data_IF_899419226978
#
_entry.id   IF_899419226978
#
_cell.length_a   1.000
_cell.length_b   1.000
_cell.length_c   1.000
_cell.angle_alpha   90.00
_cell.angle_beta   90.00
_cell.angle_gamma   90.00
#
_symmetry.space_group_name_H-M   'P 1'
#
loop_
_entity.id
_entity.type
_entity.pdbx_description
1 polymer ?
#
# COMPACT_ATOMS: atom_id res chain seq x y z
N UNK A 1 -13.16 -23.21 11.83
CA UNK A 1 -14.14 -23.69 10.87
C UNK A 1 -15.31 -23.01 10.42
N UNK A 2 -15.78 -21.92 11.66
CA UNK A 2 -17.05 -21.38 11.24
C UNK A 2 -16.85 -20.06 11.02
N UNK A 3 -15.73 -19.60 10.77
CA UNK A 3 -15.11 -18.29 9.89
C UNK A 3 -15.32 -18.17 8.50
N UNK A 4 -15.22 -19.72 7.90
CA UNK A 4 -14.95 -20.20 6.69
C UNK A 4 -16.22 -20.18 5.78
N UNK A 5 -17.29 -21.07 6.10
CA UNK A 5 -18.40 -21.27 5.39
C UNK A 5 -19.14 -19.95 5.33
N UNK A 6 -18.94 -18.65 6.40
CA UNK A 6 -19.32 -17.32 6.58
C UNK A 6 -18.68 -16.56 5.08
N UNK A 7 -17.36 -16.59 4.69
CA UNK A 7 -16.78 -15.72 3.96
C UNK A 7 -17.89 -16.28 2.23
N UNK A 8 -17.93 -17.27 1.88
CA UNK A 8 -18.14 -18.27 0.82
C UNK A 8 -19.45 -17.67 0.69
N UNK A 9 -20.48 -17.33 1.69
CA UNK A 9 -21.83 -17.41 1.71
C UNK A 9 -21.90 -15.61 1.58
N UNK A 10 -20.82 -15.16 2.48
CA UNK A 10 -20.65 -13.89 2.07
C UNK A 10 -20.63 -12.92 0.77
N UNK A 11 -20.07 -13.45 -0.37
CA UNK A 11 -19.58 -13.23 -1.43
C UNK A 11 -20.70 -13.64 -2.51
N UNK A 12 -21.41 -14.42 -1.86
CA UNK A 12 -22.57 -14.85 -2.89
C UNK A 12 -24.00 -14.03 -2.64
N UNK A 13 -23.98 -13.26 -0.80
CA UNK A 13 -25.29 -12.72 -0.95
C UNK A 13 -24.51 -10.95 -0.08
N UNK A 14 -23.18 -10.74 0.35
CA UNK A 14 -22.91 -9.27 0.62
C UNK A 14 -21.28 -9.31 -0.46
N UNK A 15 -21.27 -8.13 -0.75
CA UNK A 15 -20.58 -6.91 -1.44
C UNK A 15 -19.27 -7.76 -1.05
N UNK A 16 -18.48 -8.24 -0.25
CA UNK A 16 -17.48 -8.19 0.08
C UNK A 16 -16.66 -9.02 1.58
N UNK A 17 -15.70 -9.45 1.39
CA UNK A 17 -15.31 -10.51 2.73
C UNK A 17 -15.32 -10.28 3.95
N UNK A 18 -15.19 -9.08 3.84
CA UNK A 18 -15.02 -8.61 5.80
C UNK A 18 -15.73 -7.15 5.71
N UNK A 19 -16.41 -6.82 7.13
CA UNK A 19 -17.01 -5.70 7.26
C UNK A 19 -15.87 -4.94 7.81
N UNK A 20 -15.86 -3.61 7.34
CA UNK A 20 -15.05 -2.58 8.25
C UNK A 20 -14.94 -1.70 9.14
N UNK A 21 -16.06 -1.39 9.62
CA UNK A 21 -16.54 -0.89 10.52
C UNK A 21 -15.37 -1.25 12.00
N UNK A 22 -15.07 -2.61 12.24
CA UNK A 22 -14.13 -2.86 13.13
C UNK A 22 -13.05 -1.91 13.10
N UNK A 23 -12.15 -1.88 11.94
CA UNK A 23 -10.92 -1.18 11.45
C UNK A 23 -10.81 0.49 11.41
N UNK A 24 -12.38 0.57 10.76
CA UNK A 24 -12.43 1.84 11.15
C UNK A 24 -12.35 2.41 12.61
N UNK A 25 -13.08 1.79 13.16
CA UNK A 25 -13.03 2.49 14.48
C UNK A 25 -12.09 1.90 15.25
N UNK A 26 -11.03 1.42 15.12
CA UNK A 26 -9.45 1.16 15.66
C UNK A 26 -8.79 2.20 15.12
N UNK A 27 -8.29 2.49 13.63
CA UNK A 27 -7.56 3.44 12.72
C UNK A 27 -8.29 4.72 13.39
N UNK A 28 -9.62 5.12 13.30
CA UNK A 28 -9.72 6.61 14.16
C UNK A 28 -9.11 6.47 15.54
N UNK A 29 -9.81 5.98 16.39
CA UNK A 29 -9.71 6.09 17.45
C UNK A 29 -7.82 6.23 18.06
N UNK A 30 -7.29 5.61 17.10
CA UNK A 30 -5.45 5.13 16.91
C UNK A 30 -5.00 6.98 16.32
N UNK A 31 -5.94 7.16 15.27
CA UNK A 31 -5.20 8.65 15.00
C UNK A 31 -5.35 10.02 15.36
N UNK A 32 -6.19 9.87 16.35
CA UNK A 32 -6.93 10.80 17.13
C UNK A 32 -6.64 10.91 18.47
N UNK A 33 -5.54 9.76 18.67
CA UNK A 33 -5.25 9.86 20.14
C UNK A 33 -3.60 9.94 20.02
N UNK A 34 -2.96 9.81 18.45
CA UNK A 34 -1.68 9.90 18.20
C UNK A 34 -1.53 12.01 18.03
N UNK A 35 -3.04 12.18 17.25
CA UNK A 35 -2.81 13.83 16.99
C UNK A 35 -3.36 14.77 18.06
N UNK A 36 -3.88 13.84 18.88
CA UNK A 36 -4.36 14.70 20.33
C UNK A 36 -5.45 15.18 20.01
N UNK A 37 -6.17 15.38 19.02
CA UNK A 37 -7.42 15.97 18.71
C UNK A 37 -8.47 14.98 17.64
N UNK A 38 -9.66 15.22 17.89
CA UNK A 38 -10.73 14.48 17.07
C UNK A 38 -11.64 14.99 16.08
N UNK A 39 -11.50 14.40 14.84
CA UNK A 39 -11.06 13.90 14.17
C UNK A 39 -9.94 14.09 13.62
N UNK A 40 -8.42 13.39 13.81
CA UNK A 40 -7.30 13.17 12.88
C UNK A 40 -7.54 13.74 11.76
N UNK A 41 -6.55 14.48 11.23
CA UNK A 41 -6.71 14.94 9.70
C UNK A 41 -5.21 14.56 8.85
N UNK A 42 -4.69 14.81 7.66
CA UNK A 42 -3.99 14.04 7.23
C UNK A 42 -2.89 15.10 7.64
N UNK A 43 -3.54 16.17 7.79
CA UNK A 43 -2.15 17.55 7.79
C UNK A 43 -1.75 17.71 9.48
N UNK A 44 -2.11 16.55 10.27
CA UNK A 44 -2.16 16.38 11.83
C UNK A 44 -0.29 15.83 11.52
N UNK A 45 0.13 14.63 10.82
CA UNK A 45 1.10 13.72 10.59
C UNK A 45 2.62 14.79 10.55
N UNK A 46 3.19 14.42 11.37
CA UNK A 46 4.46 15.04 11.39
C UNK A 46 5.37 14.71 10.22
N UNK A 47 5.32 13.79 9.60
CA UNK A 47 5.51 13.42 8.10
C UNK A 47 5.07 14.24 6.93
N UNK A 48 5.61 14.27 5.91
CA UNK A 48 4.94 14.50 4.73
C UNK A 48 4.47 12.91 3.66
N UNK A 49 3.19 12.88 3.96
CA UNK A 49 2.50 11.18 3.10
C UNK A 49 2.31 11.59 1.99
N UNK A 50 2.43 10.93 1.03
CA UNK A 50 2.02 10.17 -0.54
C UNK A 50 0.91 9.20 -0.13
N UNK A 51 0.20 8.77 -0.27
CA UNK A 51 -1.16 7.94 -0.23
C UNK A 51 -1.68 7.18 -1.78
N UNK A 52 -1.19 6.25 -2.16
CA UNK A 52 -2.15 6.29 -3.41
C UNK A 52 -3.00 5.27 -3.11
N UNK A 53 -4.14 5.97 -4.21
CA UNK A 53 -5.67 5.19 -4.00
C UNK A 53 -6.03 4.93 -5.93
N UNK A 54 -6.69 3.77 -6.09
CA UNK A 54 -7.68 4.59 -7.03
C UNK A 54 -8.89 4.60 -7.27
N UNK A 55 -8.91 5.93 -7.94
CA UNK A 55 -10.58 6.54 -7.95
C UNK A 55 -11.05 5.66 -9.24
N UNK A 56 -12.30 4.78 -9.05
CA UNK A 56 -12.88 3.92 -9.82
C UNK A 56 -14.35 4.46 -10.63
N UNK A 57 -14.37 5.69 -10.01
CA UNK A 57 -15.29 6.85 -10.85
C UNK A 57 -14.27 7.29 -11.92
N UNK A 58 -13.77 7.39 -11.38
CA UNK A 58 -12.14 8.40 -12.68
C UNK A 58 -11.60 7.38 -13.45
N UNK A 59 -11.53 6.19 -12.88
CA UNK A 59 -10.78 5.19 -14.08
C UNK A 59 -9.35 5.61 -13.88
N UNK A 60 -8.81 6.69 -12.63
CA UNK A 60 -7.37 7.31 -12.21
C UNK A 60 -6.62 7.12 -11.25
N UNK A 61 -5.50 6.79 -11.13
CA UNK A 61 -4.73 6.66 -9.52
C UNK A 61 -4.84 7.98 -8.96
N UNK A 62 -5.06 8.16 -7.96
CA UNK A 62 -5.00 9.32 -7.02
C UNK A 62 -4.16 9.07 -5.67
N UNK A 63 -3.37 10.58 -5.30
CA UNK A 63 -2.46 10.36 -4.51
C UNK A 63 -2.84 10.71 -3.27
N UNK A 64 -3.29 10.93 -2.16
CA UNK A 64 -3.13 12.18 -1.46
C UNK A 64 -2.19 12.22 -0.52
N UNK A 65 -2.10 13.60 -0.71
CA UNK A 65 -0.89 14.39 0.09
C UNK A 65 -1.35 15.15 1.03
N UNK A 66 -0.13 15.15 1.73
CA UNK A 66 0.10 16.56 2.96
C UNK A 66 0.31 17.78 1.90
N UNK A 67 -0.01 18.85 3.12
CA UNK A 67 0.10 20.01 1.79
C UNK A 67 2.07 19.82 2.49
N UNK A 68 2.85 19.70 1.31
CA UNK A 68 4.12 19.87 1.20
C UNK A 68 4.52 20.68 -0.59
N UNK A 69 3.00 21.08 -1.21
CA UNK A 69 3.23 22.16 -2.12
C UNK A 69 2.31 23.53 -1.99
N UNK A 70 2.39 24.61 -1.93
CA UNK A 70 1.48 25.43 -1.77
C UNK A 70 -0.13 25.45 -2.66
N UNK A 71 0.02 24.33 -3.76
CA UNK A 71 -0.81 24.44 -4.57
C UNK A 71 -2.14 23.31 -3.27
N UNK A 72 -1.30 22.38 -2.99
CA UNK A 72 -2.03 21.31 -2.09
C UNK A 72 -2.87 21.67 -0.87
N UNK A 73 -3.58 22.26 -0.83
CA UNK A 73 -4.61 22.99 -0.09
C UNK A 73 -5.59 22.10 0.58
N UNK A 74 -5.87 21.12 -0.08
CA UNK A 74 -7.42 20.87 0.28
C UNK A 74 -6.92 19.35 0.83
N UNK A 75 -6.56 18.64 0.88
CA UNK A 75 -6.15 16.85 1.07
C UNK A 75 -5.77 17.06 2.33
N UNK A 76 -4.73 18.33 2.96
CA UNK A 76 -4.28 18.08 4.29
C UNK A 76 -5.63 18.05 5.22
N UNK A 77 -6.53 18.49 4.76
CA UNK A 77 -7.75 18.78 5.68
C UNK A 77 -8.48 17.42 6.17
N UNK A 78 -8.38 16.71 5.27
CA UNK A 78 -8.87 15.50 4.83
C UNK A 78 -8.78 14.60 6.38
N UNK A 79 -10.06 13.80 7.03
CA UNK A 79 -10.00 13.15 7.86
C UNK A 79 -9.02 12.04 7.62
N UNK A 80 -8.15 11.81 8.20
CA UNK A 80 -6.73 10.57 8.28
C UNK A 80 -7.49 9.20 8.20
N UNK A 81 -8.29 9.19 8.81
CA UNK A 81 -9.33 7.69 9.25
C UNK A 81 -10.03 7.19 7.64
N UNK A 82 -10.34 8.44 7.19
CA UNK A 82 -11.00 8.45 5.86
C UNK A 82 -10.34 8.04 4.51
N UNK A 83 -8.78 8.95 4.63
CA UNK A 83 -8.11 8.66 3.88
C UNK A 83 -7.46 6.67 3.95
N UNK A 84 -7.44 6.72 5.13
CA UNK A 84 -6.63 4.89 5.44
C UNK A 84 -7.60 3.80 4.97
N UNK A 85 -8.71 4.20 5.01
CA UNK A 85 -9.96 3.27 5.19
C UNK A 85 -9.90 3.28 3.03
N UNK A 86 -9.48 4.51 2.74
CA UNK A 86 -9.74 4.73 1.16
C UNK A 86 -8.46 3.32 0.72
N UNK A 87 -7.38 3.75 1.19
CA UNK A 87 -6.06 2.79 0.68
C UNK A 87 -6.34 1.49 1.19
N UNK A 88 -6.90 1.45 2.19
CA UNK A 88 -7.02 -0.36 2.36
C UNK A 88 -8.33 -0.82 2.10
N UNK A 89 -8.65 -0.22 0.58
CA UNK A 89 -9.92 -0.70 0.17
C UNK A 89 -9.58 -1.85 -0.84
N UNK A 90 -9.06 -2.79 -0.32
CA UNK A 90 -8.40 -3.97 -0.86
C UNK A 90 -10.01 -4.61 -1.76
N UNK A 91 -9.83 -4.39 -3.40
CA UNK A 91 -10.71 -5.50 -3.91
C UNK A 91 -11.15 -6.84 -3.19
N UNK A 92 -12.63 -7.46 -3.07
CA UNK A 92 -12.93 -8.86 -3.10
C UNK A 92 -12.61 -8.67 -1.22
N UNK A 93 -11.38 -8.05 -0.64
CA UNK A 93 -11.80 -8.52 1.17
C UNK A 93 -12.40 -7.06 1.60
N UNK A 94 -12.64 -6.11 0.87
CA UNK A 94 -13.19 -4.57 1.24
C UNK A 94 -14.01 -4.24 0.03
N UNK A 95 -15.27 -3.88 0.57
CA UNK A 95 -15.85 -2.82 -0.70
C UNK A 95 -15.31 -1.48 -0.96
N UNK A 96 -15.48 -0.93 -2.37
CA UNK A 96 -14.72 0.30 -2.81
C UNK A 96 -15.47 1.20 -1.20
N UNK A 97 -14.64 1.76 -1.18
CA UNK A 97 -14.63 3.21 0.10
C UNK A 97 -15.35 4.31 -0.27
N UNK A 98 -16.43 5.56 -0.02
CA UNK A 98 -17.07 6.84 -0.12
C UNK A 98 -16.98 7.27 0.79
N UNK A 99 -16.49 8.82 1.16
CA UNK A 99 -16.17 9.58 2.27
C UNK A 99 -16.42 11.00 0.93
N UNK A 100 -17.18 11.85 2.37
CA UNK A 100 -17.45 13.18 2.36
C UNK A 100 -16.32 14.11 3.30
N UNK A 101 -16.11 15.38 3.17
CA UNK A 101 -15.43 16.37 4.44
C UNK A 101 -15.84 17.37 3.40
N UNK A 102 -15.74 18.39 4.70
CA UNK A 102 -15.96 19.51 4.38
C UNK A 102 -14.38 20.60 5.19
N UNK A 103 -13.90 21.06 4.07
CA UNK A 103 -12.54 22.07 4.00
C UNK A 103 -12.84 23.10 5.50
N UNK A 104 -11.90 23.22 6.58
CA UNK A 104 -12.13 23.49 7.80
C UNK A 104 -12.50 25.40 7.47
N UNK A 105 -11.55 25.97 6.86
CA UNK A 105 -11.46 27.28 6.33
C UNK A 105 -12.87 28.09 5.44
N UNK A 106 -14.14 26.98 5.44
CA UNK A 106 -15.08 26.98 4.35
C UNK A 106 -14.44 26.83 3.08
N UNK A 107 -15.49 26.22 2.05
CA UNK A 107 -15.44 25.55 0.97
C UNK A 107 -16.41 24.73 0.66
N UNK A 108 -16.51 24.16 -0.78
CA UNK A 108 -17.37 23.39 -0.81
C UNK A 108 -16.91 22.18 -0.64
N UNK A 109 -17.92 21.40 -0.08
CA UNK A 109 -18.23 19.80 0.20
C UNK A 109 -17.39 19.54 -1.07
N UNK A 110 -16.44 18.52 -0.42
CA UNK A 110 -15.71 17.29 -1.18
C UNK A 110 -16.05 16.05 -1.39
N UNK A 111 -16.81 15.21 -1.90
CA UNK A 111 -17.07 13.83 -2.12
C UNK A 111 -15.76 13.08 -3.25
N UNK A 112 -15.86 11.82 -2.34
CA UNK A 112 -15.31 10.51 -3.13
C UNK A 112 -15.81 9.10 -2.66
N UNK A 113 -16.16 8.71 -3.68
CA UNK A 113 -16.82 7.61 -4.47
C UNK A 113 -16.07 6.45 -4.89
N UNK A 114 -16.52 5.32 -4.86
CA UNK A 114 -15.80 4.33 -5.24
C UNK A 114 -14.40 4.58 -4.98
N UNK A 115 -13.86 4.34 -4.39
CA UNK A 115 -12.20 4.50 -3.89
C UNK A 115 -11.77 3.07 -3.79
N UNK A 116 -10.89 2.88 -3.80
CA UNK A 116 -10.48 0.78 -4.23
C UNK A 116 -8.71 1.55 -3.67
N UNK A 117 -8.24 0.44 -3.39
CA UNK A 117 -6.71 0.63 -2.81
C UNK A 117 -5.89 0.65 -4.04
N UNK A 118 -4.83 1.77 -3.51
CA UNK A 118 -3.88 1.92 -4.30
C UNK A 118 -2.97 0.19 -4.76
N UNK A 119 -2.77 -0.41 -4.20
CA UNK A 119 -2.09 -1.11 -4.45
C UNK A 119 -2.27 -2.52 -5.84
N UNK A 120 -3.35 -1.90 -6.31
CA UNK A 120 -3.28 -2.49 -7.73
C UNK A 120 -2.20 -2.28 -8.65
N UNK A 121 -2.15 -0.42 -8.30
CA UNK A 121 -1.46 0.39 -9.00
C UNK A 121 0.14 0.44 -8.99
N UNK A 122 -0.21 1.29 -7.64
CA UNK A 122 1.47 1.17 -6.79
C UNK A 122 1.25 0.44 -5.58
N UNK A 123 1.38 -0.99 -5.78
CA UNK A 123 2.05 -1.60 -4.57
C UNK A 123 3.55 -2.03 -3.66
N UNK A 124 4.52 -0.99 -4.18
CA UNK A 124 5.76 -0.79 -4.42
C UNK A 124 5.58 0.77 -4.60
N UNK A 125 5.11 1.98 -3.49
CA UNK A 125 5.28 3.22 -3.92
C UNK A 125 6.56 4.20 -4.32
N UNK A 126 7.39 3.44 -4.17
CA UNK A 126 8.52 4.42 -4.42
C UNK A 126 8.97 5.40 -5.03
N UNK A 127 8.21 5.05 -6.37
CA UNK A 127 8.40 6.14 -7.57
C UNK A 127 7.50 7.01 -7.42
N UNK A 128 6.37 6.88 -6.91
CA UNK A 128 5.24 8.34 -6.18
C UNK A 128 6.54 9.01 -5.40
N UNK A 129 6.92 8.75 -4.06
CA UNK A 129 7.46 9.29 -3.30
C UNK A 129 9.31 9.95 -4.10
N UNK A 130 9.44 9.38 -4.73
CA UNK A 130 10.83 9.91 -5.46
C UNK A 130 10.57 10.76 -6.37
N UNK A 131 9.20 10.69 -7.21
CA UNK A 131 8.82 11.97 -8.27
C UNK A 131 8.45 12.62 -7.03
N UNK A 132 7.52 12.59 -6.19
CA UNK A 132 7.26 13.96 -4.85
C UNK A 132 8.59 14.22 -4.38
N UNK A 133 9.52 14.05 -4.25
CA UNK A 133 10.76 14.72 -3.73
C UNK A 133 11.48 15.58 -5.03
N UNK A 134 11.65 14.61 -5.68
CA UNK A 134 12.57 15.28 -6.88
C UNK A 134 11.80 16.82 -7.60
N UNK A 135 10.18 16.35 -8.16
CA UNK A 135 9.21 17.63 -8.51
C UNK A 135 8.44 18.39 -8.03
N UNK A 136 8.12 17.98 -7.10
CA UNK A 136 7.36 18.45 -5.66
C UNK A 136 8.20 19.80 -4.60
N UNK A 137 9.06 18.86 -4.22
CA UNK A 137 9.95 19.50 -3.16
C UNK A 137 11.11 19.85 -3.42
N UNK A 138 11.84 19.95 -4.55
CA UNK A 138 12.72 20.23 -5.61
C UNK A 138 13.89 19.37 -4.88
N UNK A 139 13.92 18.62 -4.08
CA UNK A 139 15.23 17.66 -3.85
C UNK A 139 16.03 17.30 -5.02
N UNK A 140 17.60 17.88 -4.66
CA UNK A 140 18.39 17.46 -5.81
C UNK A 140 18.35 15.89 -5.64
N UNK A 141 18.66 15.14 -6.73
CA UNK A 141 18.86 13.70 -6.80
C UNK A 141 19.70 13.04 -6.14
N UNK A 142 20.85 13.49 -6.11
CA UNK A 142 22.22 13.66 -5.29
C UNK A 142 21.96 13.46 -3.67
N UNK A 143 20.99 14.42 -3.38
CA UNK A 143 20.35 14.12 -2.12
C UNK A 143 19.19 12.99 -1.23
N UNK A 144 19.03 12.27 -1.90
CA UNK A 144 17.86 11.26 -1.99
C UNK A 144 18.76 10.23 -1.40
N UNK A 145 17.72 9.85 0.08
CA UNK A 145 18.27 8.31 0.50
C UNK A 145 16.60 7.59 0.36
N UNK A 146 16.70 6.46 0.14
CA UNK A 146 15.21 5.72 -0.16
C UNK A 146 15.38 4.49 0.26
N UNK A 147 14.49 4.27 1.08
CA UNK A 147 14.37 3.19 1.53
C UNK A 147 13.05 2.64 1.41
N UNK A 148 13.06 1.17 0.82
CA UNK A 148 11.30 0.75 0.26
C UNK A 148 11.28 -0.48 1.03
N UNK A 149 10.58 -0.49 1.51
CA UNK A 149 10.07 -1.82 2.93
C UNK A 149 8.76 -2.27 2.08
N UNK A 150 8.70 -3.93 1.55
CA UNK A 150 7.92 -4.30 1.28
C UNK A 150 7.51 -5.63 2.00
N UNK A 151 5.83 -5.85 1.60
CA UNK A 151 5.51 -6.74 2.59
C UNK A 151 5.31 -8.21 2.21
N UNK A 152 6.92 -8.83 1.79
CA UNK A 152 6.59 -9.89 1.12
C UNK A 152 6.12 -10.00 -0.10
N UNK A 153 7.29 -11.32 -1.16
CA UNK A 153 5.93 -11.86 -2.53
C UNK A 153 5.61 -13.09 -2.35
N UNK A 154 5.17 -13.72 -2.36
CA UNK A 154 4.90 -15.09 -2.89
C UNK A 154 5.32 -15.81 -4.52
N UNK A 155 6.54 -16.53 -3.89
CA UNK A 155 7.27 -16.97 -5.50
C UNK A 155 5.70 -17.89 -5.99
N UNK A 156 5.76 -17.57 -8.16
CA UNK A 156 4.45 -18.72 -7.89
C UNK A 156 5.54 -19.89 -8.79
N UNK A 157 5.91 -20.97 -7.57
CA UNK A 157 7.21 -22.14 -7.78
C UNK A 157 6.11 -22.85 -8.80
N UNK A 158 4.81 -23.56 -8.13
CA UNK A 158 3.84 -23.95 -8.22
C UNK A 158 3.34 -23.96 -9.46
N UNK A 159 3.97 -23.57 -10.55
CA UNK A 159 3.03 -23.69 -11.96
C UNK A 159 2.38 -24.76 -12.62
N UNK A 160 0.75 -24.91 -13.00
CA UNK A 160 0.79 -25.87 -13.76
C UNK A 160 1.30 -25.95 -14.93
N UNK A 161 1.21 -26.75 -16.11
CA UNK A 161 2.03 -26.99 -17.27
C UNK A 161 1.25 -26.10 -18.53
N UNK A 162 -0.22 -25.55 -17.99
CA UNK A 162 -1.19 -24.92 -18.59
C UNK A 162 -1.71 -23.50 -17.61
N UNK A 163 -1.46 -22.41 -18.14
CA UNK A 163 -2.72 -21.87 -16.83
C UNK A 163 -3.69 -21.04 -17.45
N UNK A 164 -5.07 -21.63 -16.97
CA UNK A 164 -6.18 -22.00 -17.26
C UNK A 164 -6.88 -20.38 -16.35
N UNK A 165 -8.00 -20.29 -17.22
CA UNK A 165 -8.85 -19.44 -16.22
C UNK A 165 -8.77 -19.04 -15.08
N UNK A 166 -9.04 -20.82 -14.43
CA UNK A 166 -9.40 -20.95 -12.97
C UNK A 166 -8.74 -20.83 -12.22
N UNK A 167 -6.82 -21.37 -12.77
CA UNK A 167 -5.66 -20.90 -12.27
C UNK A 167 -5.56 -19.62 -11.50
N UNK A 168 -6.14 -18.42 -12.52
CA UNK A 168 -6.01 -17.18 -12.01
C UNK A 168 -7.11 -16.55 -11.10
N UNK A 169 -8.01 -17.18 -11.73
CA UNK A 169 -9.47 -16.62 -10.94
C UNK A 169 -9.28 -16.69 -9.72
N UNK A 170 -9.10 -17.91 -9.55
CA UNK A 170 -9.76 -18.68 -7.85
C UNK A 170 -8.94 -20.13 -8.00
N UNK A 171 -8.30 -20.39 -7.51
CA UNK A 171 -7.46 -21.94 -7.27
C UNK A 171 -6.85 -21.31 -5.82
N UNK A 172 -7.28 -22.79 -5.30
CA UNK A 172 -6.32 -23.17 -3.80
C UNK A 172 -6.82 -21.99 -2.94
N UNK A 173 -8.15 -21.32 -3.12
CA UNK A 173 -8.98 -19.94 -2.51
C UNK A 173 -8.29 -19.10 -2.84
N UNK A 174 -7.39 -18.92 -3.63
CA UNK A 174 -6.37 -17.12 -3.67
C UNK A 174 -7.20 -16.49 -5.14
N UNK A 175 -6.44 -15.28 -5.24
CA UNK A 175 -6.91 -14.58 -6.51
C UNK A 175 -5.64 -14.47 -7.06
N UNK A 176 -4.92 -15.53 -7.34
CA UNK A 176 -3.86 -15.09 -7.75
C UNK A 176 -3.22 -14.00 -8.96
N UNK A 177 -4.80 -13.80 -9.42
CA UNK A 177 -4.44 -12.55 -10.52
C UNK A 177 -3.88 -11.14 -9.88
N UNK A 178 -4.58 -11.24 -8.89
CA UNK A 178 -4.48 -9.62 -7.78
C UNK A 178 -2.96 -9.69 -7.60
N UNK A 179 -2.52 -11.08 -6.85
CA UNK A 179 -1.30 -11.38 -6.38
C UNK A 179 -0.13 -10.95 -7.73
N UNK A 180 -0.59 -11.20 -9.05
CA UNK A 180 0.33 -10.87 -10.01
C UNK A 180 0.62 -9.67 -10.66
N UNK A 181 -0.39 -9.29 -10.32
CA UNK A 181 -0.67 -7.55 -11.27
C UNK A 181 0.15 -6.72 -9.74
N UNK A 182 -0.10 -7.38 -8.50
CA UNK A 182 0.68 -6.28 -7.72
C UNK A 182 2.01 -6.77 -7.12
N UNK A 183 2.40 -8.24 -7.68
CA UNK A 183 3.72 -8.28 -7.67
C UNK A 183 4.37 -7.84 -9.10
N UNK A 184 4.19 -8.10 -9.99
CA UNK A 184 4.99 -7.16 -11.38
C UNK A 184 4.48 -5.95 -11.01
N UNK A 185 3.99 -5.43 -10.66
CA UNK A 185 4.25 -3.70 -10.44
C UNK A 185 5.09 -3.71 -9.21
N UNK A 186 5.25 -3.96 -8.11
CA UNK A 186 5.95 -4.37 -7.31
C UNK A 186 7.56 -3.69 -7.94
N UNK A 187 7.97 -5.19 -8.77
CA UNK A 187 9.01 -5.46 -9.39
C UNK A 187 9.55 -4.91 -10.20
N UNK A 188 8.54 -4.06 -11.19
CA UNK A 188 8.62 -3.41 -12.06
C UNK A 188 8.97 -1.79 -11.83
N UNK A 189 8.58 -1.31 -10.56
CA UNK A 189 9.09 -0.07 -10.01
C UNK A 189 10.58 -0.19 -9.03
N UNK A 190 10.73 -1.44 -9.08
CA UNK A 190 12.05 -1.90 -7.70
C UNK A 190 13.00 -1.82 -8.94
N UNK A 191 12.90 -2.45 -10.32
CA UNK A 191 13.90 -2.50 -11.84
C UNK A 191 13.99 -1.36 -12.12
N UNK A 192 13.08 -0.38 -12.00
CA UNK A 192 13.17 0.97 -13.16
C UNK A 192 14.16 1.94 -11.75
N UNK A 193 13.58 1.96 -10.24
CA UNK A 193 14.44 2.56 -9.48
C UNK A 193 15.63 2.49 -9.38
N UNK A 194 16.11 0.52 -9.47
CA UNK A 194 17.72 0.34 -9.33
C UNK A 194 18.34 0.74 -11.20
N UNK A 195 17.63 0.76 -11.95
CA UNK A 195 18.05 1.69 -12.90
C UNK A 195 18.52 2.87 -13.26
N UNK A 196 17.34 3.97 -12.29
CA UNK A 196 17.02 5.19 -12.32
C UNK A 196 18.66 5.33 -10.97
N UNK A 197 18.99 4.78 -10.49
CA UNK A 197 20.07 4.71 -9.01
C UNK A 197 21.66 4.81 -9.85
N UNK A 198 21.57 3.61 -10.85
CA UNK A 198 22.84 3.91 -11.89
C UNK A 198 23.21 4.77 -12.25
N UNK A 199 22.36 5.61 -13.12
CA UNK A 199 22.33 7.05 -14.08
C UNK A 199 22.57 6.78 -15.25
N UNK A 200 22.48 7.67 -16.12
CA UNK A 200 23.00 7.33 -17.57
C UNK A 200 24.18 7.88 -17.57
N UNK A 201 25.29 6.77 -17.73
CA UNK A 201 26.53 7.10 -17.80
C UNK A 201 27.39 6.11 -16.57
N UNK A 202 28.68 5.65 -17.51
CA UNK A 202 29.20 4.45 -16.88
C UNK A 202 30.18 5.39 -15.27
N UNK A 203 29.73 6.39 -14.72
CA UNK A 203 30.16 7.03 -13.91
C UNK A 203 30.90 5.97 -12.53
N UNK A 204 30.66 5.09 -12.16
CA UNK A 204 30.63 4.23 -11.34
C UNK A 204 30.07 4.33 -10.05
N UNK A 205 29.14 5.71 -9.36
CA UNK A 205 28.81 6.23 -8.47
C UNK A 205 27.45 6.61 -8.60
N UNK A 206 26.49 5.62 -7.37
CA UNK A 206 25.34 5.90 -7.57
C UNK A 206 24.56 7.39 -8.10
N UNK A 207 23.68 7.61 -8.25
CA UNK A 207 23.15 8.64 -8.45
C UNK A 207 22.27 9.36 -7.15
N UNK A 208 21.84 8.28 -6.26
CA UNK A 208 20.81 8.18 -4.99
C UNK A 208 21.10 7.19 -4.47
N UNK A 209 20.64 6.83 -3.23
CA UNK A 209 20.81 5.73 -2.79
C UNK A 209 19.64 5.28 -2.55
N UNK A 210 19.14 4.05 -2.76
CA UNK A 210 18.07 3.41 -2.89
C UNK A 210 18.01 1.75 -2.50
N UNK A 211 17.82 1.54 -1.42
CA UNK A 211 17.84 -0.19 -0.65
C UNK A 211 16.27 -0.40 -0.92
N UNK A 212 16.15 -2.00 -1.37
CA UNK A 212 14.59 -2.62 -0.47
C UNK A 212 15.01 -3.40 0.15
N UNK A 213 13.93 -3.65 1.11
CA UNK A 213 13.96 -4.71 1.37
C UNK A 213 12.34 -5.11 1.47
N UNK A 214 13.11 -6.79 1.06
CA UNK A 214 12.23 -7.38 0.42
C UNK A 214 12.09 -8.95 0.82
N UNK A 215 11.02 -9.71 1.51
CA UNK A 215 11.01 -11.12 1.63
C UNK A 215 10.49 -12.09 0.38
N UNK A 216 10.83 -12.62 -0.21
CA UNK A 216 10.51 -13.68 -0.48
C UNK A 216 10.08 -15.50 -0.17
N UNK A 217 8.57 -15.37 -0.50
CA UNK A 217 8.02 -16.80 0.57
C UNK A 217 8.61 -17.86 -0.28
N UNK A 218 8.81 -19.24 0.04
CA UNK A 218 8.29 -20.31 -0.67
C UNK A 218 6.90 -20.82 -0.57
N UNK A 219 6.34 -21.90 -0.97
CA UNK A 219 5.41 -22.49 -0.51
C UNK A 219 5.42 -23.29 0.80
N UNK A 220 6.24 -23.51 1.14
CA UNK A 220 6.35 -24.30 2.73
C UNK A 220 6.32 -22.52 3.83
N UNK A 221 6.34 -21.79 3.54
CA UNK A 221 6.67 -20.64 4.83
C UNK A 221 4.97 -19.39 4.27
N UNK A 222 4.87 -19.65 3.30
CA UNK A 222 3.56 -18.44 2.83
C UNK A 222 3.00 -17.88 3.73
N UNK A 223 2.35 -16.92 3.38
CA UNK A 223 1.32 -16.28 4.56
C UNK A 223 0.82 -15.82 4.06
N UNK A 224 -1.02 -16.05 4.15
CA UNK A 224 -2.41 -15.58 3.53
C UNK A 224 -2.21 -14.21 3.44
N UNK A 225 -2.84 -13.06 2.97
CA UNK A 225 -3.16 -11.73 3.05
C UNK A 225 -3.98 -11.45 4.24
N UNK A 226 -4.81 -12.42 4.65
CA UNK A 226 -6.11 -12.29 5.87
C UNK A 226 -5.40 -13.16 6.94
N UNK A 227 -4.44 -13.68 6.64
CA UNK A 227 -4.28 -14.75 7.96
C UNK A 227 -3.35 -14.15 9.24
N UNK A 228 -4.74 -13.76 9.79
CA UNK A 228 -4.24 -13.15 11.49
C UNK A 228 -4.25 -13.98 12.66
N UNK A 229 -3.78 -15.47 12.44
CA UNK A 229 -3.81 -16.39 13.40
C UNK A 229 -1.59 -15.81 14.31
N UNK A 230 -1.70 -16.77 15.62
CA UNK A 230 -0.84 -15.94 15.97
C UNK A 230 0.61 -16.79 15.67
N UNK A 231 0.52 -17.83 15.02
CA UNK A 231 1.70 -18.52 14.90
C UNK A 231 2.68 -17.42 13.18
N UNK A 232 1.13 -17.23 11.85
CA UNK A 232 1.24 -16.16 10.96
C UNK A 232 2.78 -14.74 11.57
N UNK A 233 1.00 -14.54 12.46
CA UNK A 233 2.13 -12.92 12.72
C UNK A 233 3.12 -12.91 13.41
N UNK A 234 3.85 -13.99 14.10
CA UNK A 234 4.72 -14.44 14.93
C UNK A 234 6.09 -14.74 13.67
N UNK A 235 5.57 -15.29 13.28
CA UNK A 235 6.32 -15.63 11.64
C UNK A 235 6.83 -14.38 11.17
N UNK A 236 5.91 -13.49 10.55
CA UNK A 236 5.99 -12.69 9.76
C UNK A 236 7.13 -11.52 10.77
N UNK A 237 6.68 -11.48 12.11
CA UNK A 237 8.07 -10.90 13.07
C UNK A 237 9.18 -11.43 13.05
N UNK A 238 9.54 -12.83 13.13
CA UNK A 238 10.96 -13.38 13.18
C UNK A 238 11.50 -12.79 11.57
N UNK A 239 10.85 -12.88 10.24
CA UNK A 239 11.20 -12.29 9.31
C UNK A 239 11.73 -11.06 9.08
N UNK A 240 10.81 -10.23 9.50
CA UNK A 240 11.22 -9.07 9.88
C UNK A 240 12.57 -8.65 10.67
N UNK A 241 12.29 -9.18 11.51
CA UNK A 241 13.58 -9.05 12.65
C UNK A 241 14.73 -9.90 11.98
N UNK A 242 15.08 -10.65 10.94
CA UNK A 242 15.86 -11.06 9.98
C UNK A 242 16.53 -9.71 9.34
N UNK A 243 15.76 -9.28 8.22
CA UNK A 243 15.56 -8.66 7.26
C UNK A 243 16.50 -7.37 7.70
N UNK A 244 15.88 -6.90 9.05
CA UNK A 244 16.21 -5.94 9.66
C UNK A 244 18.13 -5.69 10.42
N UNK A 245 18.35 -7.22 11.10
CA UNK A 245 19.43 -7.76 11.71
C UNK A 245 20.23 -7.48 10.05
N UNK A 246 20.16 -8.16 8.76
CA UNK A 246 20.66 -8.15 7.56
C UNK A 246 21.25 -6.88 6.97
N UNK A 247 19.72 -6.16 7.27
CA UNK A 247 20.49 -4.73 6.68
C UNK A 247 21.23 -3.64 7.67
N UNK A 248 21.10 -3.57 8.65
CA UNK A 248 21.60 -3.40 9.81
C UNK A 248 23.04 -3.37 9.55
N UNK A 249 23.96 -4.71 9.33
CA UNK A 249 24.78 -5.41 9.51
C UNK A 249 25.43 -4.96 8.41
N UNK A 250 24.68 -5.05 7.23
CA UNK A 250 24.93 -3.76 5.47
C UNK A 250 25.43 -2.57 5.67
N UNK A 251 25.25 -1.78 6.47
CA UNK A 251 25.37 -0.22 7.31
C UNK A 251 26.73 -0.19 7.97
N UNK A 252 27.18 -1.15 8.49
CA UNK A 252 28.41 -1.42 9.52
C UNK A 252 29.67 -1.44 8.13
#
# INVERSE_FOLDING_TARGET
HKNRLNKSCRVLFSKSFYNRSILKKLVSESYDKAAGVSPARLGHSHTRLCIPVYDAHKGAMHVFKTSHHPELIREYQMPAVDVAMSTAAAPVYFDSYGFEYCPINGGQKMTYSNIIDGGIMANNPTLIGYTEAVQSLKIPVGDLAILSLGTGTNLLSDLPKTLTAKYWLYENKRFRLYDLISSAQADYTSNLMKFYQRGIGNSGTPMFIYDRLQHSFSDDDEVGMDDSSLRSLKHLENIGQELYGDYATSLL
#
